data_IF_426917071074
#
_entry.id   IF_426917071074
#
_cell.length_a   1.000
_cell.length_b   1.000
_cell.length_c   1.000
_cell.angle_alpha   90.00
_cell.angle_beta   90.00
_cell.angle_gamma   90.00
#
_symmetry.space_group_name_H-M   'P 1'
#
loop_
_entity.id
_entity.type
_entity.pdbx_description
1 polymer ?
#
# COMPACT_ATOMS: atom_id res chain seq x y z
N UNK A 1 -27.42 -17.50 4.38
CA UNK A 1 -25.83 -16.67 3.14
C UNK A 1 -26.99 -15.38 2.95
N UNK A 2 -26.98 -14.43 3.68
CA UNK A 2 -27.57 -13.09 3.17
C UNK A 2 -26.80 -12.43 1.71
N UNK A 3 -27.50 -12.17 0.74
CA UNK A 3 -26.58 -11.81 -0.61
C UNK A 3 -25.87 -11.02 -0.53
N UNK A 4 -24.65 -10.89 -1.14
CA UNK A 4 -23.87 -9.46 -0.41
C UNK A 4 -24.29 -8.41 -1.48
N UNK A 5 -24.35 -7.58 -1.20
CA UNK A 5 -24.62 -5.91 -1.49
C UNK A 5 -23.94 -5.76 -2.40
N UNK A 6 -24.51 -5.18 -3.53
CA UNK A 6 -23.52 -4.65 -4.21
C UNK A 6 -22.88 -3.54 -3.81
N UNK A 7 -21.71 -3.55 -5.06
CA UNK A 7 -20.60 -2.49 -4.61
C UNK A 7 -21.35 -1.37 -4.69
N UNK A 8 -21.86 -0.30 -4.19
CA UNK A 8 -22.20 1.32 -4.37
C UNK A 8 -20.71 2.13 -4.45
N UNK A 9 -21.09 2.46 -5.81
CA UNK A 9 -20.01 3.51 -6.26
C UNK A 9 -20.19 5.24 -6.53
N UNK A 10 -19.71 6.26 -5.25
CA UNK A 10 -20.41 7.47 -5.38
C UNK A 10 -19.48 8.48 -5.47
N UNK A 11 -19.62 9.26 -6.22
CA UNK A 11 -18.83 10.40 -6.80
C UNK A 11 -18.98 11.43 -5.83
N UNK A 12 -18.22 12.04 -4.87
CA UNK A 12 -18.38 12.90 -3.82
C UNK A 12 -16.91 14.34 -4.75
N UNK A 13 -17.63 15.20 -4.39
CA UNK A 13 -16.51 16.92 -4.46
C UNK A 13 -15.38 16.89 -2.84
N UNK A 14 -14.20 17.03 -3.20
CA UNK A 14 -13.71 17.32 -2.13
C UNK A 14 -12.79 18.47 -2.13
N UNK A 15 -12.31 19.34 -0.73
CA UNK A 15 -11.87 20.56 -0.63
C UNK A 15 -10.60 20.29 -0.46
N UNK A 16 -9.78 18.99 0.32
CA UNK A 16 -9.09 18.87 0.26
C UNK A 16 -8.65 17.35 0.32
N UNK A 17 -7.44 17.03 -0.29
CA UNK A 17 -6.85 15.58 -1.06
C UNK A 17 -5.81 15.69 -0.29
N UNK A 18 -4.94 16.42 0.97
CA UNK A 18 -3.65 16.41 0.96
C UNK A 18 -3.80 16.39 2.74
N UNK A 19 -3.30 15.20 3.69
CA UNK A 19 -3.79 14.89 4.92
C UNK A 19 -2.79 14.63 5.43
N UNK A 20 -2.16 15.56 6.53
CA UNK A 20 -0.97 15.77 7.71
C UNK A 20 -0.37 14.59 8.16
N UNK A 21 -0.17 13.79 7.53
CA UNK A 21 0.46 12.59 8.55
C UNK A 21 0.61 12.48 10.32
N UNK A 22 -0.07 11.86 10.78
CA UNK A 22 0.18 11.19 12.04
C UNK A 22 0.41 9.71 12.54
N UNK A 23 0.12 9.21 13.44
CA UNK A 23 0.65 7.57 13.98
C UNK A 23 1.82 7.46 13.41
N UNK A 24 0.88 5.64 12.64
CA UNK A 24 2.58 5.14 11.93
C UNK A 24 3.04 5.71 10.84
N UNK A 25 2.28 6.43 9.79
CA UNK A 25 3.20 7.23 9.06
C UNK A 25 3.88 8.30 9.21
N UNK A 26 3.74 8.86 10.39
CA UNK A 26 4.62 9.89 10.98
C UNK A 26 6.22 9.11 10.98
N UNK A 27 6.92 10.03 10.16
CA UNK A 27 8.54 9.66 10.07
C UNK A 27 8.83 9.14 8.77
N UNK A 28 7.42 8.48 8.26
CA UNK A 28 7.41 7.95 6.32
C UNK A 28 7.54 9.05 6.09
N UNK A 29 6.36 9.64 5.35
CA UNK A 29 5.70 11.01 4.84
C UNK A 29 5.27 12.50 5.90
N UNK A 30 5.65 13.76 4.75
CA UNK A 30 4.78 14.79 5.84
C UNK A 30 3.02 14.64 5.39
N UNK A 31 2.91 13.96 4.50
CA UNK A 31 1.14 14.00 4.09
C UNK A 31 0.87 12.36 3.58
N UNK A 32 -0.15 12.33 3.64
CA UNK A 32 -0.29 11.33 2.60
C UNK A 32 -2.41 11.93 2.37
N UNK A 33 -2.10 10.87 1.00
CA UNK A 33 -2.99 11.25 0.23
C UNK A 33 -4.06 9.85 -0.49
N UNK A 34 -5.11 10.02 -0.76
CA UNK A 34 -6.69 9.11 -0.94
C UNK A 34 -7.17 9.52 -1.85
N UNK A 35 -7.03 9.01 -3.30
CA UNK A 35 -7.88 9.55 -4.28
C UNK A 35 -9.33 8.71 -4.29
N UNK A 36 -9.38 8.11 -3.17
CA UNK A 36 -10.72 6.69 -3.23
C UNK A 36 -10.86 6.93 -1.54
N UNK A 37 -11.86 6.84 -1.41
CA UNK A 37 -12.37 6.15 0.31
C UNK A 37 -13.09 5.23 -0.19
N UNK A 38 -13.01 3.92 1.07
CA UNK A 38 -13.35 2.26 0.68
C UNK A 38 -11.99 1.50 -0.11
N UNK A 39 -13.38 0.88 -0.58
CA UNK A 39 -12.16 -0.34 -1.20
C UNK A 39 -12.57 -1.50 -1.84
N UNK A 40 -12.97 -1.46 -3.30
CA UNK A 40 -13.66 -2.55 -3.80
C UNK A 40 -13.35 -3.81 -3.94
N UNK A 41 -12.04 -3.97 -3.44
CA UNK A 41 -11.09 -4.90 -3.13
C UNK A 41 -11.58 -5.54 -1.36
N UNK A 42 -12.32 -5.32 -0.83
CA UNK A 42 -12.90 -5.35 0.41
C UNK A 42 -13.32 -6.73 1.06
N UNK A 43 -13.44 -7.20 -0.68
CA UNK A 43 -14.20 -8.72 -0.52
C UNK A 43 -13.42 -10.06 -0.82
N UNK A 44 -11.88 -9.71 -0.77
CA UNK A 44 -10.58 -10.30 -1.27
C UNK A 44 -9.79 -10.65 -0.30
N UNK A 45 -8.84 -11.61 -0.20
CA UNK A 45 -8.01 -11.59 0.84
C UNK A 45 -7.53 -10.74 1.38
N UNK A 46 -7.15 -9.78 1.15
CA UNK A 46 -6.68 -8.35 1.26
C UNK A 46 -7.37 -7.90 2.39
N UNK A 47 -8.62 -7.44 1.58
CA UNK A 47 -9.73 -6.68 1.77
C UNK A 47 -10.60 -7.38 3.40
N UNK A 48 -10.26 -8.96 3.40
CA UNK A 48 -10.91 -9.82 4.39
C UNK A 48 -10.11 -9.70 5.68
N UNK A 49 -9.04 -9.31 5.14
CA UNK A 49 -7.39 -9.41 6.60
C UNK A 49 -7.25 -7.65 6.92
N UNK A 50 -7.85 -6.99 5.75
CA UNK A 50 -7.67 -5.61 6.26
C UNK A 50 -8.09 -4.67 7.34
N UNK A 51 -7.46 -4.11 8.39
CA UNK A 51 -7.51 -3.30 9.83
C UNK A 51 -8.11 -2.42 9.29
N UNK A 52 -7.91 -1.48 8.09
CA UNK A 52 -8.94 -0.77 7.56
C UNK A 52 -10.35 -0.64 7.96
N UNK A 53 -11.16 -1.51 8.35
CA UNK A 53 -12.53 -2.04 7.95
C UNK A 53 -12.74 -1.71 9.26
N UNK A 54 -12.14 -1.50 10.09
CA UNK A 54 -12.17 -1.12 11.66
C UNK A 54 -11.87 0.23 11.47
N UNK A 55 -11.90 1.46 10.86
CA UNK A 55 -11.29 2.71 10.76
C UNK A 55 -12.60 3.15 10.79
N UNK A 56 -13.07 3.97 11.86
CA UNK A 56 -14.19 4.66 11.39
C UNK A 56 -14.05 5.93 10.85
N UNK A 57 -13.55 6.23 10.61
CA UNK A 57 -12.95 7.46 9.42
C UNK A 57 -12.97 7.41 8.45
N UNK A 58 -12.76 6.16 7.78
CA UNK A 58 -12.63 5.10 6.67
C UNK A 58 -14.20 4.85 6.28
N UNK A 59 -14.77 4.04 6.93
CA UNK A 59 -16.10 3.00 6.76
C UNK A 59 -17.11 4.08 7.10
N UNK A 60 -17.00 4.53 7.96
CA UNK A 60 -18.18 5.63 8.54
C UNK A 60 -19.19 4.57 8.76
N UNK A 61 -19.44 3.44 9.60
CA UNK A 61 -20.46 2.89 9.84
C UNK A 61 -20.61 1.26 8.57
N UNK A 62 -20.23 2.25 7.23
CA UNK A 62 -20.50 1.05 5.98
C UNK A 62 -19.79 0.05 6.24
N UNK A 63 -20.12 -0.85 5.68
CA UNK A 63 -19.81 -2.51 5.48
C UNK A 63 -18.67 -2.58 4.20
N UNK A 64 -17.74 -3.05 5.32
CA UNK A 64 -15.74 -2.91 4.06
C UNK A 64 -16.40 -3.71 2.68
N UNK A 65 -15.69 -3.00 1.77
CA UNK A 65 -15.88 -3.92 0.55
C UNK A 65 -17.30 -3.48 -0.47
N UNK A 66 -18.41 -2.80 0.54
CA UNK A 66 -19.16 -2.54 -0.04
C UNK A 66 -20.05 -1.04 -1.00
N UNK A 67 -18.59 -0.22 -0.50
CA UNK A 67 -18.78 1.41 -1.11
C UNK A 67 -17.41 1.31 -1.36
N UNK A 68 -17.24 2.60 -2.45
CA UNK A 68 -16.27 3.17 -3.13
C UNK A 68 -16.77 4.63 -3.50
N UNK A 69 -16.08 5.60 -2.63
CA UNK A 69 -16.22 7.46 -2.74
C UNK A 69 -14.85 7.35 -3.92
N UNK A 70 -15.43 7.97 -5.06
CA UNK A 70 -14.88 8.77 -6.36
C UNK A 70 -14.51 9.91 -5.27
N UNK A 71 -13.12 10.41 -5.08
CA UNK A 71 -12.65 11.82 -4.42
C UNK A 71 -12.73 12.61 -5.55
N UNK A 72 -13.77 13.84 -6.02
CA UNK A 72 -13.87 14.56 -7.48
C UNK A 72 -12.86 16.04 -7.02
N UNK A 73 -12.82 16.61 -8.14
CA UNK A 73 -11.67 17.70 -7.59
C UNK A 73 -9.99 17.56 -7.29
N UNK A 74 -9.89 16.31 -7.43
CA UNK A 74 -8.79 15.24 -6.31
C UNK A 74 -7.39 16.86 -6.62
N UNK A 75 -7.24 16.22 -7.83
CA UNK A 75 -6.09 17.06 -8.92
C UNK A 75 -6.43 18.34 -8.71
N UNK A 76 -7.50 19.35 -8.55
CA UNK A 76 -7.66 20.45 -8.37
C UNK A 76 -7.32 20.80 -6.62
N UNK A 77 -7.51 19.95 -6.28
CA UNK A 77 -7.32 20.15 -4.78
C UNK A 77 -6.42 20.73 -4.00
N UNK A 78 -5.42 19.34 -5.10
CA UNK A 78 -3.85 18.99 -5.13
C UNK A 78 -3.35 20.24 -5.16
N UNK A 79 -3.28 21.19 -6.42
CA UNK A 79 -2.72 22.38 -7.09
C UNK A 79 -3.00 23.32 -6.31
N UNK A 80 -4.41 23.59 -5.82
CA UNK A 80 -4.87 24.69 -5.36
C UNK A 80 -4.25 24.53 -3.43
N UNK A 81 -3.73 23.51 -2.85
CA UNK A 81 -3.14 23.55 -1.42
C UNK A 81 -1.76 23.06 -1.36
N UNK A 82 -1.18 22.47 -2.12
CA UNK A 82 0.31 22.01 -2.28
C UNK A 82 1.44 23.00 -2.10
N UNK A 83 1.10 24.36 -2.65
CA UNK A 83 2.23 25.70 -2.45
C UNK A 83 2.01 25.63 -0.61
N UNK A 84 0.95 26.00 -0.13
CA UNK A 84 0.88 25.61 1.75
C UNK A 84 1.54 24.46 2.48
N UNK A 85 0.87 23.75 1.84
CA UNK A 85 1.55 22.28 2.40
C UNK A 85 3.29 22.27 2.75
N UNK A 86 3.56 22.07 0.97
CA UNK A 86 4.83 22.36 1.15
C UNK A 86 5.81 23.20 2.06
N UNK A 87 5.29 24.47 2.33
CA UNK A 87 5.97 25.13 2.88
C UNK A 87 5.91 24.98 4.54
N UNK A 88 4.97 24.43 4.94
CA UNK A 88 4.61 23.73 6.28
C UNK A 88 5.53 22.49 6.22
N UNK A 89 5.61 22.03 5.41
CA UNK A 89 6.57 20.35 5.72
C UNK A 89 7.65 20.90 5.57
N UNK A 90 8.64 21.76 4.65
CA UNK A 90 9.68 21.86 4.56
C UNK A 90 10.35 22.71 5.87
N UNK A 91 9.27 23.49 6.51
CA UNK A 91 9.51 24.15 7.75
C UNK A 91 9.81 23.40 8.79
N UNK A 92 8.17 22.05 9.21
CA UNK A 92 8.46 21.42 10.47
C UNK A 92 9.13 20.14 10.23
N UNK A 93 9.17 19.66 8.84
CA UNK A 93 9.82 18.35 8.83
C UNK A 93 11.15 18.30 7.96
N UNK A 94 11.06 18.97 7.45
CA UNK A 94 12.86 19.50 6.26
C UNK A 94 12.28 18.95 4.78
N UNK A 95 11.21 18.35 5.11
CA UNK A 95 10.69 17.65 3.67
C UNK A 95 9.49 17.42 3.02
N UNK A 96 9.38 17.90 1.96
CA UNK A 96 7.12 17.91 1.27
C UNK A 96 7.26 15.95 0.66
N UNK A 97 7.05 15.41 1.79
CA UNK A 97 7.19 13.72 1.37
C UNK A 97 5.38 13.25 1.30
N UNK A 98 5.18 12.20 0.28
CA UNK A 98 3.34 12.35 -0.09
C UNK A 98 3.46 10.82 0.11
N UNK A 99 2.79 9.84 0.87
CA UNK A 99 2.38 8.63 1.00
C UNK A 99 0.77 8.60 -0.34
N UNK A 100 0.79 8.25 -1.01
CA UNK A 100 -0.19 7.92 -1.58
C UNK A 100 -0.97 6.70 -1.36
N UNK A 101 -2.04 6.98 -0.95
CA UNK A 101 -2.89 5.80 -0.73
C UNK A 101 -1.98 4.43 0.65
N UNK A 102 -2.38 4.90 1.80
CA UNK A 102 -2.51 4.05 3.15
C UNK A 102 -3.34 3.42 3.37
N UNK A 103 -4.81 3.39 3.19
CA UNK A 103 -5.73 3.34 3.67
C UNK A 103 -6.74 2.63 2.56
N UNK A 104 -6.22 3.13 1.27
CA UNK A 104 -7.57 2.59 0.42
C UNK A 104 -6.95 1.92 -1.07
N UNK A 105 -7.11 1.07 -1.79
CA UNK A 105 -6.66 1.11 -3.20
C UNK A 105 -6.33 2.16 -4.31
N UNK A 106 -5.32 2.51 -4.61
CA UNK A 106 -5.21 3.58 -6.19
C UNK A 106 -5.61 3.17 -7.30
N UNK A 107 -5.63 1.89 -7.53
CA UNK A 107 -5.86 1.22 -8.90
C UNK A 107 -7.12 0.58 -8.53
N UNK A 108 -7.93 0.60 -8.33
CA UNK A 108 -9.31 -0.15 -8.09
C UNK A 108 -9.64 -0.56 -9.44
N UNK A 109 -10.52 -1.03 -10.07
CA UNK A 109 -10.82 -1.41 -11.28
C UNK A 109 -11.53 -0.18 -12.06
N UNK A 110 -12.51 0.60 -11.10
CA UNK A 110 -13.10 1.96 -11.47
C UNK A 110 -11.83 3.22 -11.61
N UNK A 111 -10.91 2.95 -11.49
CA UNK A 111 -9.87 3.89 -11.87
C UNK A 111 -9.67 4.11 -13.48
N UNK A 112 -9.97 2.90 -14.23
CA UNK A 112 -9.76 2.71 -15.60
C UNK A 112 -11.17 3.87 -16.33
N UNK A 113 -11.98 4.18 -15.49
CA UNK A 113 -13.08 4.63 -15.72
C UNK A 113 -13.00 6.48 -15.19
N UNK A 114 -12.31 6.67 -14.22
CA UNK A 114 -12.84 8.04 -12.99
C UNK A 114 -11.10 8.55 -13.18
N UNK A 115 -10.01 7.90 -13.52
CA UNK A 115 -9.06 8.37 -13.35
C UNK A 115 -8.37 9.31 -12.73
N UNK A 116 -8.63 9.15 -10.91
CA UNK A 116 -8.62 9.85 -9.87
C UNK A 116 -7.03 10.15 -9.66
N UNK A 117 -6.33 9.07 -9.54
CA UNK A 117 -5.19 8.45 -9.30
C UNK A 117 -4.15 9.09 -10.18
N UNK A 118 -4.62 8.93 -11.82
CA UNK A 118 -4.01 8.99 -12.77
C UNK A 118 -3.93 10.74 -12.79
N UNK A 119 -5.12 11.75 -12.65
CA UNK A 119 -5.43 13.34 -12.58
C UNK A 119 -4.27 13.59 -11.25
N UNK A 120 -4.43 12.81 -10.25
CA UNK A 120 -3.12 13.39 -8.81
C UNK A 120 -1.73 13.73 -9.52
N UNK A 121 -1.57 12.43 -10.13
CA UNK A 121 -0.14 11.83 -10.66
C UNK A 121 0.20 12.84 -11.60
N UNK A 122 -0.57 13.36 -12.63
CA UNK A 122 -0.75 14.25 -13.66
C UNK A 122 -0.19 15.94 -13.04
N UNK A 123 -1.08 16.48 -12.18
CA UNK A 123 -1.20 17.58 -10.99
C UNK A 123 0.61 17.72 -10.47
N UNK A 124 0.92 16.21 -10.09
CA UNK A 124 2.31 16.09 -9.59
C UNK A 124 2.90 16.82 -10.46
N UNK A 125 3.10 16.70 -11.84
CA UNK A 125 4.48 16.87 -12.71
C UNK A 125 4.29 18.30 -12.78
N UNK A 126 3.35 18.99 -12.11
CA UNK A 126 3.45 20.43 -12.24
C UNK A 126 3.80 20.99 -10.87
N UNK A 127 3.61 20.51 -9.97
CA UNK A 127 3.66 20.75 -8.82
C UNK A 127 4.28 19.65 -7.75
N UNK A 128 5.31 19.08 -7.69
CA UNK A 128 5.89 17.72 -7.79
C UNK A 128 6.29 17.56 -6.28
N UNK A 129 6.25 16.66 -5.02
CA UNK A 129 6.50 16.51 -3.95
C UNK A 129 8.28 16.52 -4.04
N UNK A 130 8.54 16.45 -2.42
CA UNK A 130 10.12 16.12 -3.00
C UNK A 130 10.16 14.49 -2.66
N UNK A 131 9.38 13.83 -2.15
CA UNK A 131 9.54 12.33 -2.25
C UNK A 131 7.93 11.93 -2.41
N UNK A 132 7.83 10.84 -3.48
CA UNK A 132 6.51 10.36 -3.49
C UNK A 132 6.35 9.07 -2.97
N UNK A 133 5.86 8.57 -2.67
CA UNK A 133 5.64 6.81 -2.07
C UNK A 133 3.97 6.43 -2.66
N UNK A 134 4.00 5.67 -3.91
CA UNK A 134 3.05 5.34 -4.09
C UNK A 134 2.57 3.53 -3.62
N UNK A 135 1.86 3.34 -2.68
CA UNK A 135 1.41 2.22 -1.96
C UNK A 135 0.30 1.53 -3.12
N UNK A 136 0.36 0.16 -3.16
CA UNK A 136 -0.70 -0.80 -4.42
C UNK A 136 -0.62 -2.33 -3.39
N UNK A 137 -1.51 -2.56 -3.75
CA UNK A 137 -1.89 -3.78 -3.85
C UNK A 137 -2.31 -4.64 -5.43
N UNK A 138 -2.67 -3.56 -6.17
CA UNK A 138 -3.16 -3.43 -7.41
C UNK A 138 -1.76 -4.24 -8.70
N UNK A 139 -1.98 -5.19 -9.35
CA UNK A 139 -0.88 -5.60 -10.66
C UNK A 139 -0.75 -3.50 -11.05
N UNK A 140 -2.41 -3.55 -11.39
CA UNK A 140 -3.06 -2.19 -11.94
C UNK A 140 -1.88 -0.91 -11.79
N UNK A 141 -1.11 -1.06 -10.95
CA UNK A 141 0.09 0.11 -10.52
C UNK A 141 0.90 0.32 -11.70
N UNK A 142 1.27 -1.00 -12.61
CA UNK A 142 1.90 -0.55 -14.03
C UNK A 142 1.41 0.36 -14.84
N UNK A 143 0.33 0.50 -15.12
CA UNK A 143 -0.66 0.57 -15.74
C UNK A 143 -0.48 2.51 -16.08
N UNK A 144 0.30 3.09 -14.87
CA UNK A 144 0.94 4.47 -15.20
C UNK A 144 2.54 4.40 -15.36
N UNK A 145 3.07 3.23 -15.59
CA UNK A 145 4.68 3.12 -15.93
C UNK A 145 5.26 4.52 -17.01
N UNK A 146 4.43 5.19 -17.56
CA UNK A 146 4.98 6.25 -18.51
C UNK A 146 4.97 7.54 -17.60
N UNK A 147 3.86 7.61 -16.51
CA UNK A 147 3.83 8.88 -15.78
C UNK A 147 5.13 8.89 -14.91
N UNK A 148 5.13 7.56 -14.06
CA UNK A 148 5.89 7.58 -13.16
C UNK A 148 7.30 7.47 -14.12
N UNK A 149 7.89 7.16 -15.35
CA UNK A 149 8.94 8.05 -15.88
C UNK A 149 9.32 9.28 -16.04
N UNK A 150 8.09 10.27 -15.92
CA UNK A 150 7.94 11.46 -16.15
C UNK A 150 8.05 12.08 -15.16
N UNK A 151 7.58 11.35 -13.53
CA UNK A 151 8.11 11.94 -12.74
C UNK A 151 9.67 11.43 -11.59
N UNK A 152 10.22 10.64 -12.18
CA UNK A 152 11.57 10.35 -11.76
C UNK A 152 11.94 11.33 -12.26
N UNK A 153 12.78 12.28 -13.17
CA UNK A 153 13.00 13.91 -13.06
C UNK A 153 12.64 14.94 -12.64
N UNK A 154 11.86 14.68 -11.40
CA UNK A 154 11.17 15.82 -11.08
C UNK A 154 11.09 15.59 -8.86
N UNK A 155 10.78 14.38 -8.84
CA UNK A 155 10.45 13.85 -7.46
C UNK A 155 11.41 12.67 -7.26
N UNK A 156 11.49 12.24 -5.91
CA UNK A 156 12.44 11.48 -5.51
C UNK A 156 10.87 10.12 -5.33
N UNK A 157 10.81 9.07 -6.18
CA UNK A 157 9.73 8.40 -6.44
C UNK A 157 9.99 6.79 -6.32
N UNK A 158 9.29 6.23 -5.19
CA UNK A 158 9.44 4.69 -4.93
C UNK A 158 7.86 4.24 -5.20
N UNK A 159 7.43 2.92 -5.82
CA UNK A 159 6.56 2.40 -6.31
C UNK A 159 6.50 1.06 -5.16
N UNK A 160 5.82 0.66 -4.15
CA UNK A 160 5.97 -0.06 -3.04
C UNK A 160 4.45 -0.92 -3.29
N UNK A 161 4.68 -2.15 -3.95
CA UNK A 161 3.74 -3.01 -4.12
C UNK A 161 3.56 -4.28 -3.36
N UNK A 162 2.54 -3.98 -2.75
CA UNK A 162 1.73 -5.49 -1.78
C UNK A 162 1.91 -6.61 -2.33
N UNK A 163 3.09 -7.44 -1.81
CA UNK A 163 2.95 -9.32 -2.00
C UNK A 163 2.86 -9.67 -0.55
N UNK A 164 1.94 -9.89 0.06
CA UNK A 164 2.15 -10.35 1.42
C UNK A 164 2.69 -11.86 1.67
N UNK A 165 2.54 -12.67 0.72
CA UNK A 165 2.64 -14.15 0.70
C UNK A 165 3.18 -14.63 -0.59
N UNK A 166 3.54 -15.55 -0.92
CA UNK A 166 3.57 -16.47 -2.24
C UNK A 166 2.58 -17.57 -2.39
N UNK A 167 1.24 -17.47 -2.11
CA UNK A 167 0.14 -17.95 -1.97
C UNK A 167 -1.20 -16.52 -2.42
N UNK A 168 -1.81 -17.41 -3.65
CA UNK A 168 -3.36 -16.53 -3.64
C UNK A 168 -4.35 -16.83 -2.98
N UNK A 169 -4.48 -17.83 -2.09
CA UNK A 169 -5.40 -18.39 -0.51
C UNK A 169 -4.77 -18.54 0.30
N UNK A 170 -5.43 -17.93 1.68
CA UNK A 170 -5.48 -18.48 2.81
C UNK A 170 -6.69 -19.51 3.24
N UNK A 171 -6.63 -20.55 3.99
CA UNK A 171 -7.50 -20.97 4.28
C UNK A 171 -8.48 -20.49 5.10
N UNK A 172 -10.12 -20.74 4.60
CA UNK A 172 -11.42 -20.13 4.59
C UNK A 172 -11.90 -18.77 4.44
N UNK A 173 -10.29 -17.65 3.37
CA UNK A 173 -9.97 -16.64 2.91
C UNK A 173 -10.88 -16.88 1.21
N UNK A 174 -11.40 -15.93 1.16
CA UNK A 174 -11.27 -15.61 -0.19
C UNK A 174 -10.52 -15.71 -1.45
N UNK A 175 -9.96 -15.52 -2.18
CA UNK A 175 -8.22 -15.38 -2.95
C UNK A 175 -8.51 -14.20 -3.32
N UNK A 176 -7.21 -13.50 -3.47
CA UNK A 176 -6.36 -12.38 -3.77
C UNK A 176 -6.92 -11.61 -4.68
N UNK A 177 -7.40 -10.29 -4.89
CA UNK A 177 -8.33 -9.89 -5.88
C UNK A 177 -6.85 -9.84 -7.36
N UNK A 178 -5.77 -9.41 -6.79
CA UNK A 178 -4.60 -9.08 -7.78
C UNK A 178 -3.81 -10.53 -7.64
N UNK A 179 -3.69 -11.71 -8.39
CA UNK A 179 -3.13 -12.76 -8.02
C UNK A 179 -1.45 -12.72 -7.76
N UNK A 180 -0.92 -13.45 -7.02
CA UNK A 180 0.91 -13.05 -6.81
C UNK A 180 1.70 -12.80 -7.75
N UNK A 181 1.64 -14.07 -9.09
CA UNK A 181 2.51 -13.88 -10.26
C UNK A 181 1.82 -12.42 -11.53
N UNK A 182 0.50 -11.76 -10.85
CA UNK A 182 -0.05 -10.50 -11.64
C UNK A 182 1.07 -9.54 -11.36
N UNK A 183 1.05 -9.57 -9.60
CA UNK A 183 1.84 -8.49 -9.21
C UNK A 183 3.18 -8.62 -8.86
N UNK A 184 3.74 -9.42 -9.37
CA UNK A 184 5.05 -10.01 -9.71
C UNK A 184 5.94 -9.41 -11.20
N UNK A 185 5.14 -9.94 -12.14
CA UNK A 185 4.52 -9.43 -13.62
C UNK A 185 4.66 -7.42 -13.68
N UNK A 186 3.94 -7.07 -13.21
CA UNK A 186 3.80 -5.74 -12.67
C UNK A 186 5.18 -4.77 -12.03
N UNK A 187 5.49 -5.43 -11.05
CA UNK A 187 6.57 -5.50 -10.41
C UNK A 187 7.96 -5.21 -11.27
N UNK A 188 8.37 -6.38 -12.48
CA UNK A 188 8.92 -6.31 -13.21
C UNK A 188 9.35 -5.35 -14.41
N UNK A 189 7.68 -5.38 -14.79
CA UNK A 189 7.38 -3.98 -15.74
C UNK A 189 7.70 -2.44 -15.25
N UNK A 190 7.30 -2.40 -13.90
CA UNK A 190 8.41 -0.76 -13.77
C UNK A 190 9.73 -0.92 -13.80
N UNK A 191 10.09 -1.81 -13.44
CA UNK A 191 11.84 -2.24 -12.41
C UNK A 191 12.83 -2.10 -13.85
N UNK A 192 11.83 -2.97 -15.09
CA UNK A 192 12.39 -2.37 -16.50
C UNK A 192 12.22 -1.25 -17.12
N UNK A 193 11.63 -0.44 -16.75
CA UNK A 193 11.01 1.01 -17.30
C UNK A 193 11.98 2.26 -16.10
N UNK A 194 12.98 1.13 -15.06
CA UNK A 194 13.76 2.12 -14.57
C UNK A 194 13.20 3.09 -13.29
N UNK A 195 11.87 2.29 -13.08
CA UNK A 195 11.12 2.80 -11.89
C UNK A 195 11.27 2.05 -10.81
N UNK A 196 11.70 2.47 -8.85
CA UNK A 196 12.19 1.71 -8.19
C UNK A 196 10.88 1.30 -7.63
N UNK A 197 11.24 -0.14 -7.54
CA UNK A 197 10.19 -0.82 -7.15
C UNK A 197 10.49 -1.27 -5.63
N UNK A 198 9.40 -1.38 -4.54
CA UNK A 198 9.99 -2.13 -3.39
C UNK A 198 8.67 -2.88 -3.21
N UNK A 199 9.00 -4.21 -2.93
CA UNK A 199 7.95 -5.11 -2.75
C UNK A 199 7.83 -4.74 -1.11
N UNK A 200 6.73 -4.72 -0.76
CA UNK A 200 6.04 -4.72 0.97
C UNK A 200 5.29 -5.96 1.09
N UNK A 201 5.94 -6.89 1.59
CA UNK A 201 5.48 -7.90 2.78
C UNK A 201 4.67 -7.08 3.71
N UNK A 202 3.12 -6.75 3.74
CA UNK A 202 2.60 -5.96 4.69
C UNK A 202 1.26 -6.12 4.23
N UNK A 203 0.41 -7.11 5.44
CA UNK A 203 1.01 -7.43 6.28
C UNK A 203 1.83 -9.23 5.98
N UNK A 204 2.85 -9.15 6.73
CA UNK A 204 3.82 -10.71 6.39
C UNK A 204 2.58 -11.76 6.85
N UNK A 205 2.30 -12.55 5.47
CA UNK A 205 1.64 -13.65 5.61
C UNK A 205 2.03 -15.22 5.56
N UNK A 206 1.98 -16.44 5.76
CA UNK A 206 2.67 -17.51 5.82
C UNK A 206 3.02 -17.64 4.71
N UNK A 207 4.36 -17.88 4.22
CA UNK A 207 5.03 -17.97 3.12
C UNK A 207 5.68 -19.36 3.25
N UNK A 208 4.88 -20.30 2.07
CA UNK A 208 5.63 -21.71 1.88
C UNK A 208 6.76 -22.15 1.54
N UNK A 209 7.57 -21.44 0.99
CA UNK A 209 9.38 -21.33 0.06
C UNK A 209 9.36 -20.16 0.01
N UNK A 210 9.93 -19.53 1.31
CA UNK A 210 10.97 -18.04 1.52
C UNK A 210 11.92 -17.59 0.71
N UNK A 211 12.96 -18.81 0.62
CA UNK A 211 13.78 -19.05 0.21
C UNK A 211 13.60 -18.12 -1.39
N UNK A 212 12.81 -19.24 -2.10
CA UNK A 212 12.31 -19.00 -3.68
C UNK A 212 11.28 -17.71 -3.95
N UNK A 213 10.60 -17.18 -2.54
CA UNK A 213 9.91 -16.09 -2.66
C UNK A 213 10.79 -14.95 -2.46
N UNK A 214 11.81 -14.99 -1.52
CA UNK A 214 12.50 -13.76 -1.55
C UNK A 214 13.70 -13.77 -3.26
N UNK A 215 13.66 -14.32 -3.36
CA UNK A 215 14.81 -14.84 -4.90
C UNK A 215 14.14 -14.20 -5.95
N UNK A 216 12.81 -14.65 -6.09
CA UNK A 216 11.56 -13.84 -7.20
C UNK A 216 11.51 -12.28 -6.92
N UNK A 217 11.65 -12.03 -5.62
CA UNK A 217 11.22 -10.87 -5.31
C UNK A 217 13.18 -9.89 -5.30
N UNK A 218 13.64 -10.40 -5.26
CA UNK A 218 15.46 -10.33 -5.68
C UNK A 218 15.32 -9.53 -7.30
N UNK A 219 14.64 -10.58 -8.02
CA UNK A 219 14.69 -10.15 -9.44
C UNK A 219 13.70 -8.84 -9.81
N UNK A 220 12.74 -8.88 -9.22
CA UNK A 220 11.57 -7.85 -9.52
C UNK A 220 11.82 -6.50 -9.17
N UNK A 221 12.47 -6.55 -7.68
CA UNK A 221 12.33 -5.24 -7.03
C UNK A 221 13.68 -4.73 -6.36
N UNK A 222 14.13 -3.15 -6.25
CA UNK A 222 15.18 -2.52 -5.73
C UNK A 222 14.94 -3.16 -4.82
N UNK A 223 14.59 -3.45 -3.53
CA UNK A 223 14.09 -3.19 -2.14
C UNK A 223 13.06 -4.65 -1.70
N UNK A 224 13.19 -5.12 -0.80
CA UNK A 224 11.85 -5.69 -0.23
C UNK A 224 11.44 -4.88 1.33
N UNK A 225 10.35 -4.63 1.62
CA UNK A 225 9.67 -4.33 3.11
C UNK A 225 9.09 -4.90 3.81
N UNK A 226 9.54 -5.90 5.18
CA UNK A 226 8.61 -6.72 5.96
C UNK A 226 7.82 -5.97 7.25
N UNK A 227 6.49 -6.30 7.31
CA UNK A 227 6.08 -5.64 8.24
C UNK A 227 4.71 -6.76 9.02
N UNK A 228 4.91 -7.07 10.35
CA UNK A 228 3.95 -7.56 10.56
C UNK A 228 2.83 -6.98 11.19
N UNK A 229 1.73 -7.49 11.42
CA UNK A 229 0.12 -6.56 11.66
C UNK A 229 0.33 -6.68 13.33
N UNK A 230 1.14 -7.42 14.01
CA UNK A 230 1.63 -6.78 15.91
C UNK A 230 2.98 -5.15 15.29
N UNK A 231 2.01 -4.20 15.39
CA UNK A 231 2.47 -2.73 15.27
C UNK A 231 2.60 -2.31 13.51
N UNK A 232 2.39 -3.13 13.29
CA UNK A 232 1.90 -2.76 11.79
C UNK A 232 0.41 -2.14 11.18
N UNK A 233 -0.89 -2.63 11.93
CA UNK A 233 -1.73 -2.20 11.97
C UNK A 233 -2.17 -0.52 12.55
N UNK A 234 -1.25 -0.06 13.16
CA UNK A 234 -0.95 1.37 14.06
C UNK A 234 -2.41 0.81 15.35
N UNK A 235 -2.43 -0.29 15.90
CA UNK A 235 -3.23 -0.53 17.04
C UNK A 235 -1.71 -1.28 17.94
N UNK A 236 -2.40 -1.09 19.50
CA UNK A 236 -1.74 -2.03 20.53
C UNK A 236 -1.39 -3.49 20.23
N UNK A 237 -0.82 -3.68 19.75
CA UNK A 237 -0.33 -5.48 19.84
C UNK A 237 -1.36 -6.30 18.51
N UNK A 238 -1.87 -5.28 17.47
CA UNK A 238 -2.02 -5.70 16.32
C UNK A 238 -3.62 -6.07 16.39
N UNK A 239 -4.19 -5.38 17.05
CA UNK A 239 -6.03 -5.58 17.83
C UNK A 239 -6.80 -5.50 16.75
N UNK A 240 -6.73 -4.78 15.73
CA UNK A 240 -7.34 -4.40 14.64
C UNK A 240 -7.38 -5.67 13.58
N UNK A 241 -6.25 -6.24 13.09
CA UNK A 241 -6.35 -7.44 12.27
C UNK A 241 -6.59 -8.51 13.24
N UNK A 242 -5.92 -8.87 14.44
CA UNK A 242 -6.78 -9.73 15.55
C UNK A 242 -8.57 -9.69 15.03
N UNK A 243 -8.72 -8.27 15.18
CA UNK A 243 -10.69 -8.50 15.08
C UNK A 243 -10.75 -9.04 13.52
N UNK A 244 -10.18 -9.24 12.84
CA UNK A 244 -10.56 -9.78 11.31
C UNK A 244 -10.31 -11.24 11.22
N UNK A 245 -10.30 -12.00 9.77
CA UNK A 245 -10.93 -13.12 9.92
C UNK A 245 -8.96 -14.03 9.60
N UNK A 246 -8.20 -13.21 9.40
CA UNK A 246 -7.05 -13.05 9.31
C UNK A 246 -5.95 -13.72 9.88
N UNK A 247 -5.67 -14.00 11.47
CA UNK A 247 -5.07 -14.92 12.10
C UNK A 247 -5.30 -16.00 12.28
N UNK A 248 -6.98 -16.41 12.19
CA UNK A 248 -7.59 -17.32 12.34
C UNK A 248 -6.85 -18.57 10.81
N UNK A 249 -7.08 -17.44 9.45
CA UNK A 249 -6.66 -18.58 8.56
C UNK A 249 -5.27 -18.58 8.25
N UNK A 250 -3.86 -17.74 9.21
CA UNK A 250 -2.65 -17.89 8.94
C UNK A 250 -2.33 -19.15 10.26
N UNK A 251 -2.90 -19.26 11.56
CA UNK A 251 -2.75 -20.29 12.09
C UNK A 251 -2.93 -21.28 11.41
N UNK A 252 -3.98 -21.12 10.49
CA UNK A 252 -4.06 -23.11 9.87
C UNK A 252 -3.49 -23.31 8.66
N UNK A 253 -2.24 -22.25 8.56
CA UNK A 253 -0.97 -22.87 7.94
C UNK A 253 0.29 -22.76 8.70
N UNK A 254 0.28 -21.85 9.47
CA UNK A 254 1.63 -21.84 10.16
C UNK A 254 1.43 -21.15 11.79
N UNK A 255 1.22 -21.50 12.53
CA UNK A 255 1.03 -21.13 14.10
C UNK A 255 2.24 -19.72 14.04
N UNK A 256 3.22 -20.03 13.63
CA UNK A 256 3.86 -19.08 14.17
C UNK A 256 4.35 -17.78 13.57
N UNK A 257 3.09 -17.96 12.47
CA UNK A 257 3.49 -16.50 11.62
C UNK A 257 2.58 -15.68 12.67
N UNK A 258 1.72 -16.13 13.53
CA UNK A 258 1.25 -14.85 14.29
C UNK A 258 2.20 -14.23 15.41
N UNK A 259 3.60 -15.10 15.18
CA UNK A 259 4.51 -13.76 16.19
C UNK A 259 5.57 -13.19 15.28
N UNK A 260 6.56 -12.41 16.45
CA UNK A 260 6.88 -11.60 16.21
C UNK A 260 8.86 -12.13 15.51
N UNK A 261 8.69 -13.38 16.16
CA UNK A 261 9.78 -14.10 16.23
C UNK A 261 9.63 -14.94 14.54
N UNK A 262 8.69 -14.76 13.52
CA UNK A 262 8.40 -15.18 12.62
C UNK A 262 9.09 -14.05 11.49
N UNK A 263 8.63 -13.07 11.67
CA UNK A 263 9.12 -11.51 11.22
C UNK A 263 10.40 -11.78 11.41
N UNK A 264 11.12 -11.82 12.34
CA UNK A 264 12.53 -11.99 12.57
C UNK A 264 13.40 -13.07 11.79
N UNK A 265 12.44 -14.47 11.87
CA UNK A 265 13.17 -15.55 10.77
C UNK A 265 13.29 -15.09 9.13
N UNK A 266 11.95 -14.47 8.30
CA UNK A 266 11.53 -13.76 7.35
C UNK A 266 12.85 -12.83 7.13
N UNK A 267 13.09 -11.76 7.90
CA UNK A 267 14.07 -10.76 7.52
C UNK A 267 15.22 -11.42 7.27
N UNK A 268 16.20 -12.31 8.35
CA UNK A 268 17.15 -13.57 7.89
C UNK A 268 16.64 -14.03 6.70
N UNK A 269 16.11 -14.58 5.99
CA UNK A 269 15.71 -15.09 4.92
C UNK A 269 15.89 -13.88 3.95
N UNK A 270 15.42 -12.92 3.98
CA UNK A 270 15.19 -12.13 2.46
C UNK A 270 16.58 -11.18 2.28
N UNK A 271 17.22 -11.14 3.92
CA UNK A 271 18.64 -10.82 3.90
C UNK A 271 19.61 -11.42 2.77
N UNK A 272 19.57 -13.09 3.05
CA UNK A 272 20.25 -13.77 1.98
C UNK A 272 20.02 -13.35 0.79
N UNK A 273 19.12 -13.26 -0.12
CA UNK A 273 18.58 -12.68 -1.33
C UNK A 273 18.86 -11.34 -1.55
N UNK A 274 18.21 -10.56 -0.53
CA UNK A 274 18.56 -8.80 -1.18
C UNK A 274 19.28 -8.50 -0.02
N UNK A 275 20.46 -8.19 0.27
CA UNK A 275 21.77 -7.56 1.41
C UNK A 275 21.59 -6.49 0.99
N UNK A 276 21.43 -5.73 2.55
CA UNK A 276 21.54 -3.83 2.43
C UNK A 276 20.19 -3.81 1.97
N UNK A 277 19.03 -4.29 1.76
CA UNK A 277 18.18 -3.86 0.60
C UNK A 277 16.71 -4.48 1.18
N UNK A 278 16.82 -4.98 2.44
CA UNK A 278 15.72 -5.49 3.50
C UNK A 278 15.65 -3.78 4.45
N UNK A 279 14.02 -3.82 4.62
CA UNK A 279 13.69 -2.78 5.33
C UNK A 279 12.40 -3.93 6.20
N UNK A 280 12.54 -3.23 7.72
CA UNK A 280 11.78 -3.51 8.53
C UNK A 280 10.84 -2.26 8.87
N UNK A 281 9.36 -3.27 9.19
CA UNK A 281 8.57 -2.06 9.50
C UNK A 281 8.59 -0.92 8.97
N UNK A 282 8.08 0.58 9.42
CA UNK A 282 8.03 2.05 9.66
C UNK A 282 9.02 2.40 8.88
N UNK A 283 10.51 1.56 9.68
CA UNK A 283 11.88 2.22 8.84
C UNK A 283 12.30 2.03 7.38
N UNK A 284 11.45 0.10 7.48
CA UNK A 284 11.59 -0.08 5.75
C UNK A 284 10.48 1.01 4.62
N UNK A 285 9.53 1.33 4.88
CA UNK A 285 8.75 1.79 4.20
C UNK A 285 9.05 3.41 4.27
N UNK A 286 9.98 3.89 5.31
CA UNK A 286 10.60 5.11 4.91
C UNK A 286 11.82 4.89 4.36
N UNK A 287 12.06 4.22 3.88
CA UNK A 287 13.51 3.65 2.78
C UNK A 287 14.94 3.30 3.51
N UNK A 288 14.80 3.48 5.08
CA UNK A 288 15.94 2.81 6.17
C UNK A 288 15.78 1.37 6.24
N UNK A 289 17.34 0.62 5.25
CA UNK A 289 17.17 -0.46 5.20
C UNK A 289 18.40 -0.99 6.15
N UNK A 290 18.21 -2.23 6.71
CA UNK A 290 19.36 -3.12 7.26
C UNK A 290 20.47 -3.50 6.54
N UNK A 291 21.52 -3.75 7.47
CA UNK A 291 22.81 -4.00 6.94
C UNK A 291 22.86 -5.18 6.24
#
# INVERSE_FOLDING_TARGET
>A
MSPSAALQVEEREIDRILTRTSGYLRGIASHSLQPYRGCPLGRSLCGQGCYVQHSWFTTRGREWGSFLEVRRGAAESYLRTVGGERRWARRALGTFAIFLSSSTEPFPPQERRFRVTRGVLEAMLDEPPDLLIVQSHSHRVASEVELYRRLLGRTELRVHLSIETDRDRLPGLPPAASPVARRLDAARRLKDAGVPVVITVSPLLPIERPDSFFAHIAEVADAVVLDHFIGGDGSQGGRRTQSTALPAAMAALDPQSLELSYLEAMLEVAKRHLPGRVGRSREGFAGRFLA
#
